data_IF_923739854817
#
_entry.id   IF_923739854817
#
_cell.length_a   1.000
_cell.length_b   1.000
_cell.length_c   1.000
_cell.angle_alpha   90.00
_cell.angle_beta   90.00
_cell.angle_gamma   90.00
#
_symmetry.space_group_name_H-M   'P 1'
#
loop_
_entity.id
_entity.type
_entity.pdbx_description
1 polymer ?
#
# COMPACT_ATOMS: atom_id res chain seq x y z
N UNK A 1 -3.18 1.24 27.95
CA UNK A 1 -2.36 -0.24 27.03
C UNK A 1 -1.44 0.82 26.56
N UNK A 2 -0.32 0.68 26.80
CA UNK A 2 0.50 1.74 25.36
C UNK A 2 0.83 0.88 23.94
N UNK A 3 -0.19 1.05 23.42
CA UNK A 3 -0.19 0.58 22.01
C UNK A 3 0.91 0.29 20.92
N UNK A 4 0.94 -1.16 20.83
CA UNK A 4 2.37 -1.79 20.38
C UNK A 4 2.62 -0.72 19.13
N UNK A 5 2.64 -0.11 18.60
CA UNK A 5 2.85 0.82 17.54
C UNK A 5 3.98 1.66 18.52
N UNK A 6 3.73 2.35 19.82
CA UNK A 6 4.59 3.14 20.45
C UNK A 6 6.23 2.19 20.75
N UNK A 7 5.68 0.82 21.12
CA UNK A 7 6.72 0.24 21.56
C UNK A 7 7.85 0.48 20.27
N UNK A 8 7.12 -0.34 18.88
CA UNK A 8 7.71 -0.19 17.86
C UNK A 8 9.03 1.24 17.98
N UNK A 9 7.99 2.23 17.70
CA UNK A 9 8.53 3.52 17.20
C UNK A 9 9.72 4.10 17.97
N UNK A 10 9.71 3.46 19.76
CA UNK A 10 10.78 3.22 20.94
C UNK A 10 12.10 2.63 20.43
N UNK A 11 11.24 1.15 19.49
CA UNK A 11 12.85 0.74 19.17
C UNK A 11 13.50 1.00 18.02
N UNK A 12 12.66 1.54 17.30
CA UNK A 12 13.71 1.83 16.07
C UNK A 12 14.10 3.48 16.39
N UNK A 13 13.26 4.05 17.12
CA UNK A 13 14.28 5.46 17.33
C UNK A 13 15.70 5.10 18.45
N UNK A 14 15.22 4.02 19.76
CA UNK A 14 16.60 3.82 19.68
C UNK A 14 18.06 3.03 18.53
N UNK A 15 17.29 2.29 17.90
CA UNK A 15 18.68 2.02 16.68
C UNK A 15 19.09 3.13 15.80
N UNK A 16 18.16 4.08 15.84
CA UNK A 16 18.86 5.55 15.19
C UNK A 16 18.96 6.80 15.64
N UNK A 17 19.28 6.02 17.25
CA UNK A 17 20.07 7.43 17.98
C UNK A 17 21.46 7.99 17.79
N UNK A 18 21.45 9.01 17.11
CA UNK A 18 22.96 9.48 17.12
C UNK A 18 23.38 9.28 15.53
N UNK A 19 22.37 8.75 14.61
CA UNK A 19 22.93 8.15 13.35
C UNK A 19 22.72 9.15 12.10
N UNK A 20 23.66 9.51 11.64
CA UNK A 20 23.30 10.10 9.95
C UNK A 20 22.37 9.37 9.07
N UNK A 21 21.54 10.17 8.27
CA UNK A 21 20.52 9.34 7.38
C UNK A 21 21.69 8.36 6.74
N UNK A 22 22.61 8.31 6.42
CA UNK A 22 23.10 7.43 5.55
C UNK A 22 23.46 6.07 6.48
N UNK A 23 23.60 6.34 7.42
CA UNK A 23 23.60 5.34 8.53
C UNK A 23 22.61 4.72 8.68
N UNK A 24 21.45 5.61 9.13
CA UNK A 24 19.70 5.41 9.17
C UNK A 24 19.42 3.98 7.90
N UNK A 25 19.89 4.73 6.94
CA UNK A 25 19.51 3.37 5.87
C UNK A 25 20.39 2.22 5.55
N UNK A 26 21.44 2.08 6.41
CA UNK A 26 22.41 1.61 6.70
C UNK A 26 21.57 0.08 7.88
N UNK A 27 21.09 1.15 8.44
CA UNK A 27 20.23 0.03 9.84
C UNK A 27 18.75 -0.45 9.33
N UNK A 28 18.42 -0.11 7.80
CA UNK A 28 17.37 -0.69 7.75
C UNK A 28 16.88 -2.20 7.99
N UNK A 29 17.92 -3.13 7.85
CA UNK A 29 17.34 -4.67 7.99
C UNK A 29 17.22 -4.66 9.54
N UNK A 30 17.67 -4.02 10.30
CA UNK A 30 17.23 -3.66 12.04
C UNK A 30 16.36 -2.97 12.16
N UNK A 31 15.87 -2.36 11.55
CA UNK A 31 14.57 -1.63 11.92
C UNK A 31 13.47 -2.47 11.22
N UNK A 32 13.12 -3.19 9.70
CA UNK A 32 12.34 -3.88 9.40
C UNK A 32 12.23 -5.23 10.83
N UNK A 33 13.31 -6.06 10.84
CA UNK A 33 13.69 -6.98 11.86
C UNK A 33 12.74 -6.40 13.24
N UNK A 34 12.29 -5.36 13.59
CA UNK A 34 11.11 -5.13 14.93
C UNK A 34 10.03 -4.73 14.50
N UNK A 35 9.26 -4.93 12.74
CA UNK A 35 8.13 -4.61 12.45
C UNK A 35 7.30 -6.16 12.54
N UNK A 36 6.15 -5.74 12.71
CA UNK A 36 5.31 -7.25 12.27
C UNK A 36 5.01 -7.23 11.01
N UNK A 37 5.38 -8.02 10.65
CA UNK A 37 5.11 -8.83 9.26
C UNK A 37 3.76 -8.66 8.36
N UNK A 38 2.59 -8.59 8.73
CA UNK A 38 1.53 -8.81 8.60
C UNK A 38 1.00 -7.64 8.36
N UNK A 39 0.93 -6.90 7.37
CA UNK A 39 1.19 -5.25 7.08
C UNK A 39 -0.42 -5.60 6.36
N UNK A 40 -0.68 -6.81 5.34
CA UNK A 40 -1.79 -6.68 4.14
C UNK A 40 -3.00 -7.31 5.04
N UNK A 41 -2.43 -7.89 5.44
CA UNK A 41 -3.88 -8.99 6.12
C UNK A 41 -3.99 -8.24 7.72
N UNK A 42 -3.66 -7.23 7.96
CA UNK A 42 -4.19 -6.34 9.34
C UNK A 42 -5.17 -5.53 8.50
N UNK A 43 -4.79 -4.54 7.64
CA UNK A 43 -5.77 -3.95 6.61
C UNK A 43 -6.84 -4.08 6.08
N UNK A 44 -6.94 -5.92 5.37
CA UNK A 44 -7.65 -6.17 4.92
C UNK A 44 -7.90 -7.55 4.49
N UNK A 45 -9.18 -8.17 5.13
CA UNK A 45 -9.52 -9.24 5.00
C UNK A 45 -9.27 -9.87 3.70
N UNK A 46 -9.45 -11.21 3.63
CA UNK A 46 -9.50 -12.29 1.92
C UNK A 46 -11.16 -11.41 1.91
N UNK A 47 -11.91 -12.21 2.53
CA UNK A 47 -13.41 -11.77 2.34
C UNK A 47 -13.46 -10.09 1.62
N UNK A 48 -12.85 -9.33 2.36
CA UNK A 48 -13.01 -7.75 2.06
C UNK A 48 -12.44 -7.68 0.75
N UNK A 49 -11.11 -8.47 0.87
CA UNK A 49 -10.40 -7.86 -0.25
C UNK A 49 -11.46 -8.28 -1.78
N UNK A 50 -12.01 -9.79 -2.00
CA UNK A 50 -12.61 -10.42 -2.97
C UNK A 50 -13.95 -9.54 -3.01
N UNK A 51 -14.86 -8.67 -2.10
CA UNK A 51 -15.76 -7.75 -2.06
C UNK A 51 -15.44 -6.74 -2.94
N UNK A 52 -13.72 -5.79 -2.27
CA UNK A 52 -13.64 -5.01 -3.10
C UNK A 52 -13.03 -4.78 -4.61
N UNK A 53 -12.39 -6.05 -4.70
CA UNK A 53 -12.21 -6.62 -6.08
C UNK A 53 -13.30 -6.61 -7.18
N UNK A 54 -14.41 -7.55 -6.65
CA UNK A 54 -16.16 -7.30 -7.25
C UNK A 54 -16.19 -6.36 -7.51
N UNK A 55 -16.63 -5.29 -6.82
CA UNK A 55 -17.02 -4.09 -7.11
C UNK A 55 -16.23 -2.91 -8.06
N UNK A 56 -15.06 -2.96 -7.81
CA UNK A 56 -14.07 -2.48 -8.74
C UNK A 56 -14.08 -2.68 -9.70
N UNK A 57 -13.48 -3.88 -10.20
CA UNK A 57 -13.78 -4.75 -11.47
C UNK A 57 -15.12 -4.42 -12.47
N UNK A 58 -16.07 -4.43 -11.31
CA UNK A 58 -17.13 -4.18 -12.21
C UNK A 58 -17.29 -2.65 -12.64
N UNK A 59 -16.63 -1.84 -12.10
CA UNK A 59 -16.85 -0.10 -12.07
C UNK A 59 -15.59 -0.20 -13.68
N UNK A 60 -14.85 -0.58 -13.38
CA UNK A 60 -13.82 -0.60 -14.09
C UNK A 60 -14.38 -1.10 -15.46
N UNK A 61 -15.06 -2.27 -15.64
CA UNK A 61 -14.84 -3.12 -16.85
C UNK A 61 -16.39 -2.21 -17.71
N UNK A 62 -17.61 -1.36 -16.39
CA UNK A 62 -18.20 -0.43 -17.00
C UNK A 62 -17.46 0.96 -17.67
N UNK A 63 -16.60 1.50 -17.27
CA UNK A 63 -16.04 2.91 -17.71
C UNK A 63 -15.25 2.11 -18.72
N UNK A 64 -14.60 1.29 -19.46
CA UNK A 64 -13.91 0.98 -20.62
C UNK A 64 -15.22 0.50 -21.51
N UNK A 65 -16.42 -0.04 -21.38
CA UNK A 65 -17.45 0.22 -22.03
C UNK A 65 -17.95 1.47 -22.62
N UNK A 66 -17.67 2.32 -22.39
CA UNK A 66 -18.11 3.77 -22.88
C UNK A 66 -17.31 3.62 -24.07
N UNK A 67 -18.02 5.43 -24.61
CA UNK A 67 -17.11 5.25 -25.97
C UNK A 67 -15.96 6.55 -25.68
N UNK A 68 -14.70 5.88 -26.03
CA UNK A 68 -13.28 6.37 -26.21
C UNK A 68 -13.36 8.17 -25.65
N UNK A 69 -14.15 8.76 -25.93
CA UNK A 69 -14.04 10.30 -25.86
C UNK A 69 -14.61 10.96 -24.03
N UNK A 70 -15.48 9.66 -23.57
CA UNK A 70 -16.22 9.59 -22.65
C UNK A 70 -15.68 9.21 -21.27
N UNK A 71 -14.58 8.57 -21.51
CA UNK A 71 -13.44 7.52 -20.89
C UNK A 71 -11.98 8.15 -20.39
N UNK A 72 -12.18 9.03 -21.69
CA UNK A 72 -10.61 10.10 -21.96
C UNK A 72 -11.31 11.09 -20.90
N UNK A 73 -12.73 11.29 -20.96
CA UNK A 73 -12.75 13.27 -20.23
C UNK A 73 -12.65 12.48 -18.83
N UNK A 74 -13.50 11.17 -18.40
CA UNK A 74 -13.13 10.72 -16.59
C UNK A 74 -12.16 10.84 -16.69
N UNK A 75 -11.10 10.27 -17.52
CA UNK A 75 -9.79 10.13 -17.13
C UNK A 75 -8.85 11.44 -16.37
N UNK A 76 -9.28 12.68 -17.88
CA UNK A 76 -7.93 13.59 -17.70
C UNK A 76 -9.09 14.49 -17.37
N UNK A 77 -10.14 14.39 -16.91
CA UNK A 77 -10.84 15.61 -15.99
C UNK A 77 -11.15 15.31 -14.73
N UNK A 78 -10.27 15.82 -13.73
CA UNK A 78 -10.01 15.88 -12.16
C UNK A 78 -11.15 15.88 -11.54
N UNK A 79 -12.69 16.69 -11.72
CA UNK A 79 -13.94 17.18 -11.34
C UNK A 79 -14.75 15.41 -11.33
N UNK A 80 -14.42 15.39 -13.00
CA UNK A 80 -15.36 13.70 -13.25
C UNK A 80 -14.40 12.79 -12.46
N UNK A 81 -12.97 12.62 -12.49
CA UNK A 81 -11.95 11.35 -11.89
C UNK A 81 -12.86 11.27 -10.22
N UNK A 82 -12.83 12.56 -9.85
CA UNK A 82 -13.20 12.45 -8.19
C UNK A 82 -14.40 12.10 -7.83
N UNK A 83 -15.76 12.51 -8.93
CA UNK A 83 -17.30 12.22 -8.93
C UNK A 83 -16.87 10.48 -9.32
N UNK A 84 -16.22 9.86 -9.83
CA UNK A 84 -16.27 8.42 -10.41
C UNK A 84 -15.49 7.72 -9.29
N UNK A 85 -14.38 8.29 -8.60
CA UNK A 85 -13.82 8.04 -7.33
C UNK A 85 -15.23 7.73 -6.48
N UNK A 86 -15.30 8.66 -5.97
CA UNK A 86 -16.20 8.35 -4.46
C UNK A 86 -17.50 7.34 -5.07
N UNK A 87 -18.46 7.57 -5.98
CA UNK A 87 -18.69 6.29 -6.36
C UNK A 87 -18.59 5.08 -6.12
N UNK A 88 -17.85 4.69 -7.04
CA UNK A 88 -16.70 3.60 -6.39
C UNK A 88 -16.39 3.80 -4.50
N UNK A 89 -16.10 4.40 -3.95
CA UNK A 89 -15.81 3.98 -2.55
C UNK A 89 -17.08 3.70 -1.99
N UNK A 90 -18.20 4.64 -1.89
CA UNK A 90 -19.18 4.12 -1.72
C UNK A 90 -20.10 2.96 -1.91
N UNK A 91 -19.62 2.26 -3.11
CA UNK A 91 -20.46 1.10 -3.39
C UNK A 91 -19.32 0.16 -2.48
N UNK A 92 -18.30 0.24 -2.74
CA UNK A 92 -17.25 -0.38 -1.83
C UNK A 92 -17.87 -0.36 0.09
N UNK A 93 -18.19 0.74 0.34
CA UNK A 93 -18.35 0.95 1.53
C UNK A 93 -19.74 0.01 1.73
N UNK A 94 -20.92 0.74 1.22
CA UNK A 94 -22.15 -0.38 1.13
C UNK A 94 -21.69 -1.59 0.73
N UNK A 95 -21.18 -2.54 0.05
CA UNK A 95 -20.75 -3.69 0.15
C UNK A 95 -20.03 -4.51 1.05
N UNK A 96 -19.46 -3.70 2.36
CA UNK A 96 -18.62 -4.03 3.40
C UNK A 96 -19.36 -3.94 4.53
N UNK A 97 -19.39 -5.09 5.11
CA UNK A 97 -19.91 -5.56 6.53
C UNK A 97 -19.07 -4.74 7.91
N UNK A 98 -17.54 -4.36 7.57
CA UNK A 98 -17.18 -3.75 8.22
C UNK A 98 -16.44 -2.59 7.86
N UNK A 99 -16.40 -1.78 8.63
CA UNK A 99 -15.58 -0.35 8.65
C UNK A 99 -14.08 -0.63 7.94
N UNK A 100 -13.63 0.47 6.88
CA UNK A 100 -12.28 0.00 6.53
C UNK A 100 -11.35 1.42 7.15
N UNK A 101 -10.34 0.61 7.35
CA UNK A 101 -9.04 0.99 7.81
C UNK A 101 -8.69 2.25 6.93
N UNK A 102 -7.89 3.62 7.85
CA UNK A 102 -7.77 4.58 7.26
C UNK A 102 -6.53 4.31 6.13
N UNK A 103 -5.74 3.50 6.25
CA UNK A 103 -4.91 3.09 5.18
C UNK A 103 -5.09 2.69 4.39
N UNK A 104 -6.36 1.23 4.20
CA UNK A 104 -7.35 1.00 3.54
C UNK A 104 -8.03 1.91 2.61
N UNK A 105 -8.48 2.89 3.04
CA UNK A 105 -9.39 4.00 2.66
C UNK A 105 -8.47 4.51 1.79
N UNK A 106 -7.48 4.93 1.94
CA UNK A 106 -6.48 6.02 1.08
C UNK A 106 -5.64 5.04 0.10
N UNK A 107 -5.68 3.88 0.73
CA UNK A 107 -5.06 2.80 -0.78
C UNK A 107 -5.81 2.74 -1.58
N UNK A 108 -7.06 2.59 -1.49
CA UNK A 108 -8.11 2.43 -2.55
C UNK A 108 -7.95 3.93 -3.28
N UNK A 109 -8.38 4.87 -2.55
CA UNK A 109 -8.84 6.01 -3.42
C UNK A 109 -7.37 6.55 -4.46
N UNK A 110 -5.96 6.19 -3.41
CA UNK A 110 -4.70 5.87 -4.41
C UNK A 110 -4.71 5.04 -6.05
N UNK A 111 -4.77 3.98 -5.55
CA UNK A 111 -5.29 2.53 -6.88
C UNK A 111 -6.29 3.46 -7.82
N UNK A 112 -7.02 3.55 -7.01
CA UNK A 112 -8.40 3.95 -8.20
C UNK A 112 -7.60 5.23 -8.90
N UNK A 113 -7.59 5.98 -8.53
CA UNK A 113 -6.89 7.41 -9.07
C UNK A 113 -5.91 7.26 -10.06
N UNK A 114 -4.56 6.11 -9.92
CA UNK A 114 -3.71 6.08 -10.45
C UNK A 114 -4.01 5.14 -12.00
N UNK A 115 -5.10 4.19 -11.73
CA UNK A 115 -5.43 3.12 -12.85
C UNK A 115 -6.33 3.56 -13.57
N UNK A 116 -7.38 4.74 -13.20
CA UNK A 116 -8.01 5.66 -14.30
C UNK A 116 -6.94 6.75 -14.84
N UNK A 117 -5.98 7.15 -14.24
CA UNK A 117 -5.24 8.25 -15.10
C UNK A 117 -4.17 7.55 -16.22
N UNK A 118 -3.98 6.11 -15.85
CA UNK A 118 -3.12 5.58 -16.29
C UNK A 118 -3.61 4.78 -17.46
N UNK A 119 -5.28 4.54 -17.44
CA UNK A 119 -6.19 3.92 -18.29
C UNK A 119 -5.55 2.19 -18.45
N UNK A 120 -5.71 1.88 -17.47
CA UNK A 120 -5.01 0.03 -16.50
C UNK A 120 -6.42 -0.26 -16.34
N UNK A 121 -6.08 -1.63 -16.55
CA UNK A 121 -7.05 -2.65 -16.01
C UNK A 121 -6.99 -3.19 -14.38
N UNK A 122 -8.56 -3.77 -14.48
CA UNK A 122 -8.37 -4.50 -12.67
C UNK A 122 -6.79 -5.14 -12.05
N UNK A 123 -5.94 -5.54 -13.24
CA UNK A 123 -4.80 -5.97 -12.84
C UNK A 123 -3.86 -5.15 -12.33
N UNK A 124 -3.69 -4.27 -13.16
CA UNK A 124 -2.78 -3.02 -12.21
C UNK A 124 -3.55 -2.28 -11.00
N UNK A 125 -4.95 -2.47 -11.06
CA UNK A 125 -5.82 -1.40 -9.71
C UNK A 125 -5.06 -2.70 -8.49
N UNK A 126 -5.18 -3.64 -8.58
CA UNK A 126 -4.81 -5.15 -7.76
C UNK A 126 -3.45 -4.74 -7.35
N UNK A 127 -2.64 -4.54 -8.02
CA UNK A 127 -1.39 -4.44 -7.82
C UNK A 127 -0.70 -3.07 -7.18
N UNK A 128 -1.77 -2.25 -7.71
CA UNK A 128 -1.23 -0.80 -7.37
C UNK A 128 -1.88 -0.97 -5.52
N UNK A 129 -2.98 -1.51 -5.63
CA UNK A 129 -3.99 -1.51 -4.24
C UNK A 129 -2.82 -2.27 -2.74
N UNK A 130 -2.26 -3.43 -3.25
CA UNK A 130 -1.71 -4.24 -2.27
C UNK A 130 -0.58 -3.36 -1.64
N UNK A 131 -0.07 -2.46 -2.89
CA UNK A 131 1.54 -1.63 -3.36
C UNK A 131 1.28 -0.45 -2.23
N UNK A 132 0.25 -0.10 -1.79
CA UNK A 132 -0.20 1.16 -1.46
C UNK A 132 -0.85 0.99 -0.07
N UNK A 133 -0.92 -0.75 0.32
CA UNK A 133 -1.42 -0.30 1.57
C UNK A 133 0.16 -0.82 2.15
N UNK A 134 0.81 -1.52 1.77
CA UNK A 134 2.19 -1.88 2.35
C UNK A 134 3.07 -0.63 2.69
N UNK A 135 3.03 0.28 1.43
CA UNK A 135 3.54 1.57 1.39
C UNK A 135 3.52 2.33 2.88
N UNK A 136 1.64 2.53 2.89
CA UNK A 136 1.46 3.53 3.62
C UNK A 136 1.21 2.93 5.25
N UNK A 137 1.55 1.40 4.99
CA UNK A 137 1.70 0.55 6.75
C UNK A 137 3.07 0.73 6.72
N UNK A 138 4.07 0.94 6.24
CA UNK A 138 5.60 1.30 6.52
C UNK A 138 5.71 2.55 6.85
N UNK A 139 5.10 3.47 6.31
CA UNK A 139 5.03 4.54 6.30
C UNK A 139 4.24 5.20 8.00
N UNK A 140 3.56 4.27 8.05
CA UNK A 140 2.87 5.20 9.38
C UNK A 140 3.16 4.12 10.54
N UNK A 141 4.17 3.13 10.77
CA UNK A 141 5.19 2.34 11.41
C UNK A 141 6.62 3.28 11.59
N UNK A 142 7.50 3.50 10.29
CA UNK A 142 8.63 4.11 10.41
C UNK A 142 8.26 5.97 10.72
N UNK A 143 7.23 6.49 10.04
CA UNK A 143 7.72 8.48 9.94
C UNK A 143 7.57 8.76 11.64
N UNK A 144 7.17 8.50 12.48
CA UNK A 144 7.53 9.00 13.77
C UNK A 144 8.96 9.03 14.48
N UNK A 145 9.13 8.02 14.31
CA UNK A 145 11.05 7.49 14.52
C UNK A 145 11.98 8.18 13.52
N UNK A 146 11.67 8.19 12.27
CA UNK A 146 12.55 8.64 11.36
C UNK A 146 12.29 10.29 11.44
N UNK A 147 11.34 11.14 11.65
CA UNK A 147 11.21 12.52 12.03
C UNK A 147 11.97 12.73 13.10
N UNK A 148 12.38 12.20 14.01
CA UNK A 148 12.90 12.38 14.77
C UNK A 148 14.49 12.20 14.90
N UNK A 149 15.39 11.65 13.99
CA UNK A 149 16.46 11.74 13.35
C UNK A 149 16.83 13.25 13.77
N UNK A 150 18.22 13.42 14.18
CA UNK A 150 18.72 14.92 14.69
C UNK A 150 19.17 15.76 13.00
N UNK A 151 19.27 15.41 12.25
CA UNK A 151 18.78 16.12 10.92
C UNK A 151 17.82 16.50 10.28
N UNK A 152 17.08 16.49 10.99
CA UNK A 152 15.17 16.62 10.98
C UNK A 152 14.66 16.35 9.53
N UNK A 153 14.35 15.13 8.79
CA UNK A 153 13.74 14.79 7.67
C UNK A 153 12.23 15.16 7.74
N UNK A 154 12.39 15.84 6.17
CA UNK A 154 10.68 15.87 5.76
C UNK A 154 9.79 14.83 5.37
N UNK A 155 8.49 14.95 5.55
CA UNK A 155 7.94 13.50 4.94
C UNK A 155 7.99 13.06 3.94
N UNK A 156 8.11 14.32 2.72
CA UNK A 156 8.68 13.38 1.55
C UNK A 156 9.86 13.12 1.19
N UNK A 157 11.08 13.59 2.11
CA UNK A 157 12.50 12.88 2.10
C UNK A 157 12.52 11.52 2.99
N UNK A 158 11.71 11.22 3.53
CA UNK A 158 11.00 9.83 4.35
C UNK A 158 10.47 9.09 3.64
N UNK A 159 9.66 9.38 2.95
CA UNK A 159 8.81 8.35 1.79
C UNK A 159 9.94 8.14 0.75
N UNK A 160 11.14 9.07 0.42
CA UNK A 160 11.76 8.96 -0.70
C UNK A 160 12.80 7.84 -0.66
N UNK A 161 13.24 8.21 0.85
CA UNK A 161 14.86 7.60 1.56
C UNK A 161 14.88 6.67 2.04
N UNK A 162 13.19 6.00 2.45
CA UNK A 162 13.20 4.69 3.39
C UNK A 162 12.28 3.83 2.83
N UNK A 163 10.93 4.68 2.81
CA UNK A 163 9.43 3.86 2.50
C UNK A 163 9.57 3.82 0.82
N UNK A 164 9.73 4.11 0.14
CA UNK A 164 9.61 3.89 -1.60
C UNK A 164 10.58 2.80 -1.68
N UNK A 165 12.05 2.66 -1.40
CA UNK A 165 12.80 1.60 -1.65
C UNK A 165 12.47 0.30 -1.08
N UNK A 166 12.25 0.41 -0.07
CA UNK A 166 11.60 -0.34 0.59
C UNK A 166 10.24 -1.02 0.31
N UNK A 167 9.67 -0.66 0.13
CA UNK A 167 8.28 -1.00 -0.70
C UNK A 167 8.59 -1.83 -1.98
N UNK A 168 9.74 -0.90 -3.02
CA UNK A 168 9.95 -1.47 -3.49
C UNK A 168 10.33 -2.61 -3.68
N UNK A 169 11.43 -3.08 -2.82
CA UNK A 169 12.16 -4.23 -2.83
C UNK A 169 11.08 -5.37 -2.62
N UNK A 170 9.99 -4.95 -1.66
CA UNK A 170 8.88 -6.12 -1.15
C UNK A 170 8.08 -5.99 -2.06
N UNK A 171 8.12 -5.31 -3.55
CA UNK A 171 7.59 -5.71 -4.34
C UNK A 171 8.11 -5.83 -5.47
N UNK A 172 9.44 -6.58 -5.54
CA UNK A 172 10.47 -7.12 -6.86
C UNK A 172 9.65 -8.24 -7.28
N UNK A 173 9.67 -8.68 -8.46
CA UNK A 173 9.19 -9.36 -9.34
C UNK A 173 8.51 -10.96 -9.07
N UNK A 174 9.24 -11.54 -7.70
CA UNK A 174 8.51 -12.48 -7.45
C UNK A 174 7.07 -12.39 -6.60
N UNK A 175 6.30 -11.30 -6.29
CA UNK A 175 5.42 -11.12 -5.16
C UNK A 175 4.64 -10.24 -6.94
N UNK A 176 5.25 -9.17 -7.85
CA UNK A 176 4.39 -9.07 -8.78
C UNK A 176 4.13 -10.17 -9.49
N UNK A 177 4.85 -11.28 -9.67
CA UNK A 177 3.85 -12.84 -10.07
C UNK A 177 3.20 -13.32 -9.60
N UNK A 178 3.10 -13.26 -8.06
CA UNK A 178 2.05 -13.48 -7.10
C UNK A 178 0.97 -13.06 -7.34
N UNK A 179 1.29 -11.95 -7.40
CA UNK A 179 -0.47 -10.57 -7.92
C UNK A 179 -0.73 -10.98 -8.82
N UNK A 180 -0.24 -11.49 -9.67
CA UNK A 180 -0.89 -12.38 -11.20
C UNK A 180 -1.53 -13.80 -10.82
N UNK A 181 -1.08 -14.21 -9.65
CA UNK A 181 -1.25 -15.67 -9.25
C UNK A 181 -2.66 -15.33 -8.82
N UNK A 182 -2.48 -14.18 -8.07
CA UNK A 182 -3.71 -14.16 -6.76
C UNK A 182 -5.15 -13.47 -7.88
N UNK A 183 -4.78 -12.77 -8.47
CA UNK A 183 -6.02 -12.09 -9.61
C UNK A 183 -6.33 -13.27 -10.22
N UNK A 184 -5.74 -14.67 -10.73
CA UNK A 184 -6.01 -15.75 -11.73
C UNK A 184 -6.73 -16.86 -10.64
N UNK A 185 -7.00 -16.49 -9.08
CA UNK A 185 -7.39 -17.55 -8.17
C UNK A 185 -6.66 -18.73 -7.60
N UNK A 186 -5.38 -18.72 -8.37
CA UNK A 186 -4.34 -19.46 -8.26
C UNK A 186 -3.60 -19.84 -6.63
N UNK A 187 -3.79 -18.50 -5.71
CA UNK A 187 -2.90 -18.14 -4.82
C UNK A 187 -4.08 -17.51 -4.05
N UNK A 188 -3.57 -17.12 -2.33
CA UNK A 188 -4.48 -16.77 -1.83
C UNK A 188 -3.91 -15.02 -1.14
N UNK A 189 -4.61 -14.24 -1.40
CA UNK A 189 -3.84 -12.78 -0.53
C UNK A 189 -2.80 -13.49 1.15
N UNK A 190 -3.78 -14.70 1.38
CA UNK A 190 -2.35 -14.78 2.73
C UNK A 190 -1.29 -15.01 2.20
N UNK A 191 -1.12 -16.29 1.18
CA UNK A 191 0.22 -16.05 0.77
C UNK A 191 0.87 -14.96 0.47
N UNK A 192 0.20 -14.11 -0.34
CA UNK A 192 0.87 -12.17 -1.00
C UNK A 192 1.46 -12.02 0.47
N UNK A 193 0.73 -11.89 1.32
CA UNK A 193 1.23 -11.32 2.73
C UNK A 193 2.25 -12.46 3.34
N UNK A 194 2.24 -13.31 3.49
CA UNK A 194 3.18 -14.00 4.12
C UNK A 194 4.60 -13.62 3.06
N UNK A 195 4.92 -13.98 1.80
CA UNK A 195 6.15 -13.45 1.21
C UNK A 195 6.63 -11.95 1.56
N UNK A 196 5.97 -11.43 1.60
CA UNK A 196 6.46 -9.76 1.77
C UNK A 196 6.22 -9.81 3.59
N UNK A 197 5.44 -10.46 4.42
CA UNK A 197 6.30 -10.74 5.61
C UNK A 197 7.76 -11.47 5.79
N UNK A 198 8.10 -12.52 4.87
CA UNK A 198 9.26 -13.37 5.32
C UNK A 198 10.48 -12.47 3.87
N UNK A 199 10.07 -11.58 2.91
CA UNK A 199 11.28 -10.11 2.76
C UNK A 199 11.83 -9.44 3.61
N UNK A 200 10.48 -9.03 4.11
CA UNK A 200 10.82 -7.63 5.31
C UNK A 200 11.47 -8.59 6.69
N UNK A 201 11.31 -9.68 6.99
CA UNK A 201 12.53 -10.26 7.95
C UNK A 201 13.67 -10.31 7.30
N UNK A 202 13.89 -10.73 6.00
CA UNK A 202 15.09 -11.39 5.52
C UNK A 202 15.25 -9.37 4.61
N UNK A 203 15.65 -8.82 5.12
CA UNK A 203 15.69 -7.96 4.35
C UNK A 203 17.15 -7.13 4.16
N UNK A 204 17.85 -7.55 3.63
CA UNK A 204 19.31 -7.38 3.53
C UNK A 204 20.13 -5.95 3.39
N UNK A 205 19.22 -4.61 3.12
CA UNK A 205 19.84 -3.73 2.96
C UNK A 205 19.45 -3.35 0.94
N UNK A 206 19.87 -2.12 1.16
CA UNK A 206 19.67 -1.81 -0.83
C UNK A 206 21.05 -1.62 -0.83
#
# INVERSE_FOLDING_TARGET
MGTNKARVDKSIRKILAGKSIDEAKSSLPQITSTMKSNFIGKEVSEETYQSIVGVVGGKLSKLYALEEDECEEIAHNLLKREQWINEVMELVEDNLNVEMSEILLKSLRIALAETINEEKDERYFIEKLLYRIVFLSLENTMQGALEGLDEGLTIPQIRKEFIEPLADKLFEDDVRENISNLIDGKITLATVNEQIADKLKNFGGF
#
